data_IF_534917670712
#
_entry.id   IF_534917670712
#
_cell.length_a   1.000
_cell.length_b   1.000
_cell.length_c   1.000
_cell.angle_alpha   90.00
_cell.angle_beta   90.00
_cell.angle_gamma   90.00
#
_symmetry.space_group_name_H-M   'P 1'
#
loop_
_entity.id
_entity.type
_entity.pdbx_description
1 polymer ?
#
# COMPACT_ATOMS: atom_id res chain seq x y z
N UNK A 1 -3.85 -17.53 -8.32
CA UNK A 1 -4.85 -18.41 -7.60
C UNK A 1 -6.18 -17.83 -8.75
N UNK A 2 -6.71 -19.01 -9.64
CA UNK A 2 -7.53 -18.63 -10.22
C UNK A 2 -8.78 -19.05 -9.32
N UNK A 3 -9.77 -17.97 -8.85
CA UNK A 3 -11.21 -18.78 -8.68
C UNK A 3 -11.39 -19.04 -9.68
N UNK A 4 -11.88 -20.67 -9.91
CA UNK A 4 -12.76 -20.87 -10.78
C UNK A 4 -14.44 -20.66 -10.56
N UNK A 5 -14.98 -19.87 -11.15
CA UNK A 5 -16.26 -19.58 -11.07
C UNK A 5 -17.25 -20.98 -10.28
N UNK A 6 -18.23 -20.78 -9.62
CA UNK A 6 -19.57 -21.69 -8.81
C UNK A 6 -20.23 -21.25 -10.76
N UNK A 7 -20.39 -22.44 -11.20
CA UNK A 7 -20.92 -22.18 -12.62
C UNK A 7 -22.70 -22.57 -11.98
N UNK A 8 -23.26 -20.68 -11.40
CA UNK A 8 -24.60 -21.24 -10.85
C UNK A 8 -25.75 -21.63 -12.16
N UNK A 9 -25.29 -22.80 -12.40
CA UNK A 9 -26.03 -23.47 -13.46
C UNK A 9 -27.77 -23.03 -13.62
N UNK A 10 -28.35 -22.59 -14.32
CA UNK A 10 -29.87 -22.80 -14.86
C UNK A 10 -30.69 -23.19 -13.77
N UNK A 11 -31.06 -23.32 -12.69
CA UNK A 11 -31.98 -23.52 -11.80
C UNK A 11 -32.18 -21.49 -11.05
N UNK A 12 -32.26 -21.17 -11.27
CA UNK A 12 -32.74 -19.19 -10.85
C UNK A 12 -33.85 -18.95 -11.62
N UNK A 13 -34.00 -19.47 -12.97
CA UNK A 13 -35.58 -19.26 -13.04
C UNK A 13 -36.73 -20.35 -12.34
N UNK A 14 -36.31 -21.02 -11.84
CA UNK A 14 -37.02 -21.92 -11.08
C UNK A 14 -37.77 -21.49 -10.17
N UNK A 15 -36.75 -20.78 -9.23
CA UNK A 15 -37.51 -19.86 -8.17
C UNK A 15 -39.07 -18.89 -8.05
N UNK A 16 -38.89 -18.27 -9.31
CA UNK A 16 -39.86 -17.44 -9.35
C UNK A 16 -40.89 -17.99 -10.05
N UNK A 17 -40.83 -18.92 -10.66
CA UNK A 17 -41.87 -19.91 -11.13
C UNK A 17 -42.73 -20.69 -9.73
N UNK A 18 -42.38 -21.19 -8.92
CA UNK A 18 -42.40 -21.65 -7.56
C UNK A 18 -43.22 -20.89 -6.71
N UNK A 19 -43.00 -19.42 -6.52
CA UNK A 19 -43.34 -18.77 -5.91
C UNK A 19 -44.51 -18.62 -6.35
N UNK A 20 -44.43 -18.20 -7.86
CA UNK A 20 -45.95 -18.07 -8.65
C UNK A 20 -47.41 -18.93 -8.63
N UNK A 21 -46.47 -20.19 -8.70
CA UNK A 21 -47.34 -21.64 -8.20
C UNK A 21 -48.30 -21.18 -6.73
N UNK A 22 -47.20 -21.65 -5.70
CA UNK A 22 -47.72 -20.85 -4.73
C UNK A 22 -48.81 -20.11 -4.39
N UNK A 23 -48.16 -18.56 -4.54
CA UNK A 23 -49.04 -17.34 -4.58
C UNK A 23 -50.60 -17.61 -5.43
N UNK A 24 -50.72 -18.58 -6.54
CA UNK A 24 -51.81 -18.70 -7.40
C UNK A 24 -52.47 -19.59 -6.62
N UNK A 25 -51.75 -20.67 -6.08
CA UNK A 25 -52.75 -22.08 -5.29
C UNK A 25 -53.12 -21.33 -3.99
N UNK A 26 -52.47 -20.65 -3.10
CA UNK A 26 -52.93 -19.86 -2.05
C UNK A 26 -54.50 -19.20 -2.93
N UNK A 27 -54.15 -18.35 -3.49
CA UNK A 27 -55.39 -17.23 -4.13
C UNK A 27 -56.69 -18.14 -4.74
N UNK A 28 -56.39 -19.51 -5.33
CA UNK A 28 -57.44 -20.48 -5.98
C UNK A 28 -58.06 -20.73 -4.83
N UNK A 29 -57.52 -21.08 -3.22
CA UNK A 29 -57.59 -22.00 -2.43
C UNK A 29 -58.51 -21.16 -1.69
N UNK A 30 -58.55 -19.85 -1.55
CA UNK A 30 -59.19 -18.30 -0.87
C UNK A 30 -60.55 -18.18 -1.78
N UNK A 31 -60.59 -18.71 -3.17
CA UNK A 31 -61.92 -18.57 -4.05
C UNK A 31 -62.46 -19.86 -4.09
N UNK A 32 -62.04 -20.72 -3.18
CA UNK A 32 -63.10 -22.32 -3.44
C UNK A 32 -64.18 -22.36 -2.34
N UNK A 33 -64.29 -21.68 -1.07
CA UNK A 33 -65.50 -21.52 -0.20
C UNK A 33 -66.18 -22.29 0.19
N UNK A 34 -65.62 -23.32 0.24
CA UNK A 34 -66.33 -24.95 1.20
C UNK A 34 -65.81 -24.34 2.69
N UNK A 35 -67.11 -23.87 3.16
CA UNK A 35 -68.05 -24.31 4.66
C UNK A 35 -67.78 -25.26 5.55
N UNK A 36 -67.61 -25.45 6.70
CA UNK A 36 -68.45 -24.67 7.92
C UNK A 36 -68.51 -24.83 9.13
N UNK A 37 -69.26 -25.09 10.16
CA UNK A 37 -68.91 -23.68 11.43
C UNK A 37 -68.79 -24.93 12.81
N UNK A 38 -67.61 -23.76 13.49
CA UNK A 38 -67.60 -23.87 15.11
C UNK A 38 -66.47 -23.04 15.51
N UNK A 39 -66.45 -21.99 15.65
CA UNK A 39 -65.59 -20.94 15.99
C UNK A 39 -66.12 -19.93 17.69
N UNK A 40 -66.93 -21.08 18.09
CA UNK A 40 -67.03 -19.82 19.79
C UNK A 40 -65.93 -19.33 20.51
N UNK A 41 -64.91 -20.32 20.08
CA UNK A 41 -63.19 -20.77 21.08
C UNK A 41 -62.30 -19.64 20.58
N UNK A 42 -62.44 -19.37 19.69
CA UNK A 42 -61.46 -18.26 18.90
C UNK A 42 -61.62 -16.84 18.67
N UNK A 43 -62.79 -16.56 19.27
CA UNK A 43 -63.36 -14.83 19.35
C UNK A 43 -62.68 -14.20 20.12
N UNK A 44 -62.12 -14.55 21.03
CA UNK A 44 -61.25 -13.67 22.37
C UNK A 44 -59.49 -13.36 22.01
N UNK A 45 -59.11 -13.99 20.84
CA UNK A 45 -58.06 -13.81 20.31
C UNK A 45 -57.74 -13.01 18.96
N UNK A 46 -59.23 -12.58 18.70
CA UNK A 46 -59.28 -11.78 17.64
C UNK A 46 -58.93 -10.40 17.20
N UNK A 47 -58.51 -9.80 18.65
CA UNK A 47 -58.08 -8.36 17.96
C UNK A 47 -56.36 -8.86 17.93
N UNK A 48 -55.61 -9.39 17.98
CA UNK A 48 -54.23 -9.82 17.50
C UNK A 48 -54.19 -10.05 16.05
N UNK A 49 -54.98 -11.18 15.22
CA UNK A 49 -55.58 -12.10 14.72
C UNK A 49 -55.14 -11.51 13.23
N UNK A 50 -55.44 -10.40 12.93
CA UNK A 50 -54.81 -9.80 11.77
C UNK A 50 -53.61 -9.46 11.09
N UNK A 51 -52.64 -9.38 12.19
CA UNK A 51 -51.32 -9.27 11.95
C UNK A 51 -50.94 -10.93 11.33
N UNK A 52 -51.19 -11.69 12.31
CA UNK A 52 -50.76 -13.10 11.74
C UNK A 52 -51.49 -13.97 10.33
N UNK A 53 -52.57 -13.64 10.17
CA UNK A 53 -52.87 -13.57 8.85
C UNK A 53 -52.67 -13.30 7.77
N UNK A 54 -51.93 -11.99 7.74
CA UNK A 54 -50.83 -11.40 6.80
C UNK A 54 -49.26 -11.74 6.68
N UNK A 55 -48.95 -11.87 8.14
CA UNK A 55 -47.96 -12.43 7.78
C UNK A 55 -46.90 -12.81 6.77
N UNK A 56 -47.53 -14.46 6.37
CA UNK A 56 -46.71 -15.25 5.65
C UNK A 56 -47.11 -14.32 4.09
N UNK A 57 -47.92 -13.19 3.65
CA UNK A 57 -47.51 -12.48 2.41
C UNK A 57 -46.51 -11.43 2.73
N UNK A 58 -46.73 -10.49 4.50
CA UNK A 58 -45.32 -9.65 4.31
C UNK A 58 -44.01 -10.34 4.22
N UNK A 59 -44.02 -11.09 4.76
CA UNK A 59 -42.60 -11.94 4.60
C UNK A 59 -42.26 -12.06 3.44
N UNK A 60 -43.23 -12.55 2.42
CA UNK A 60 -42.80 -13.14 0.75
C UNK A 60 -42.79 -12.35 0.15
N UNK A 61 -43.49 -10.67 0.62
CA UNK A 61 -43.07 -9.61 0.17
C UNK A 61 -41.28 -8.58 0.25
N UNK A 62 -41.03 -8.89 1.84
CA UNK A 62 -39.83 -8.74 1.48
C UNK A 62 -38.90 -9.37 1.37
N UNK A 63 -38.81 -10.94 1.28
CA UNK A 63 -38.22 -12.08 0.70
C UNK A 63 -37.56 -11.27 -0.67
N UNK A 64 -38.74 -11.18 -1.73
CA UNK A 64 -38.99 -10.65 -2.92
C UNK A 64 -37.85 -9.24 -3.16
N UNK A 65 -37.95 -8.39 -2.18
CA UNK A 65 -37.39 -6.94 -2.09
C UNK A 65 -36.37 -7.60 -1.69
N UNK A 66 -35.86 -8.41 -1.03
CA UNK A 66 -34.40 -8.75 -0.59
C UNK A 66 -33.91 -9.05 -1.91
N UNK A 67 -34.72 -9.91 -2.27
CA UNK A 67 -34.20 -10.50 -3.54
C UNK A 67 -33.74 -9.52 -5.06
N UNK A 68 -34.29 -8.79 -5.54
CA UNK A 68 -34.35 -8.02 -6.26
C UNK A 68 -32.71 -6.89 -5.83
N UNK A 69 -32.89 -6.55 -4.24
CA UNK A 69 -31.59 -5.57 -4.04
C UNK A 69 -30.32 -6.66 -4.12
N UNK A 70 -30.85 -7.43 -4.07
CA UNK A 70 -29.01 -8.54 -3.83
C UNK A 70 -29.16 -8.75 -5.72
N UNK A 71 -29.88 -7.81 -6.50
CA UNK A 71 -29.24 -8.34 -8.03
C UNK A 71 -28.92 -6.65 -8.58
N UNK A 72 -29.99 -5.92 -7.69
CA UNK A 72 -29.11 -4.94 -8.05
C UNK A 72 -27.23 -4.56 -7.89
N UNK A 73 -26.49 -5.06 -7.53
CA UNK A 73 -25.39 -5.24 -6.88
C UNK A 73 -25.03 -3.84 -5.72
N UNK A 74 -25.93 -4.12 -4.96
CA UNK A 74 -25.68 -2.82 -3.93
C UNK A 74 -24.52 -2.75 -3.41
N UNK A 75 -23.49 -1.59 -3.50
CA UNK A 75 -22.75 -1.50 -2.90
C UNK A 75 -22.66 -0.24 -1.67
N UNK A 76 -22.35 -0.62 -0.83
CA UNK A 76 -21.28 0.35 -0.19
C UNK A 76 -20.27 1.03 0.02
N UNK A 77 -20.09 2.42 -0.27
CA UNK A 77 -18.39 2.78 -0.08
C UNK A 77 -18.04 2.48 1.44
N UNK A 78 -17.41 1.74 2.12
CA UNK A 78 -16.79 2.04 3.45
C UNK A 78 -15.23 2.67 3.04
N UNK A 79 -15.11 3.99 4.25
CA UNK A 79 -13.60 4.12 3.97
C UNK A 79 -13.01 3.23 5.13
N UNK A 80 -11.83 2.88 5.10
CA UNK A 80 -11.10 1.92 5.77
C UNK A 80 -9.62 2.66 5.66
N UNK A 81 -9.67 3.22 6.43
CA UNK A 81 -8.30 3.81 7.47
C UNK A 81 -7.51 2.71 7.15
N UNK A 82 -6.57 2.56 6.10
CA UNK A 82 -5.30 2.02 6.24
C UNK A 82 -4.00 2.52 6.22
N UNK A 83 -3.51 2.19 7.63
CA UNK A 83 -1.77 3.00 8.08
C UNK A 83 -1.47 2.01 7.08
N UNK A 84 -0.77 3.22 5.95
CA UNK A 84 0.38 2.86 4.84
C UNK A 84 1.39 4.13 5.59
N UNK A 85 2.57 2.78 6.06
CA UNK A 85 4.08 3.62 5.94
C UNK A 85 4.81 3.49 4.50
N UNK A 86 3.89 3.56 3.05
CA UNK A 86 4.67 3.68 2.82
C UNK A 86 5.66 5.06 2.09
N UNK A 87 6.76 4.98 2.19
CA UNK A 87 7.74 6.40 1.83
C UNK A 87 8.15 6.05 0.59
N UNK A 88 8.78 7.47 -0.28
CA UNK A 88 9.02 7.63 -1.12
C UNK A 88 10.62 8.19 -1.22
N UNK A 89 11.91 7.50 -1.04
CA UNK A 89 13.04 8.03 -1.39
C UNK A 89 13.99 8.07 -2.16
N UNK A 90 14.73 9.27 -3.01
CA UNK A 90 15.46 9.08 -3.77
C UNK A 90 16.95 9.32 -3.49
N UNK A 91 17.83 8.45 -3.88
CA UNK A 91 18.98 8.38 -3.30
C UNK A 91 19.80 8.86 -4.61
N UNK A 92 20.32 10.22 -4.22
CA UNK A 92 21.71 11.26 -5.28
C UNK A 92 22.68 10.69 -4.80
N UNK A 93 23.69 10.01 -5.41
CA UNK A 93 24.94 9.79 -5.60
C UNK A 93 25.78 10.28 -5.86
N UNK A 94 26.70 10.74 -5.56
CA UNK A 94 28.24 11.06 -6.00
C UNK A 94 29.37 10.05 -6.46
N UNK A 95 29.31 10.09 -8.16
CA UNK A 95 30.25 9.32 -8.49
C UNK A 95 31.61 10.22 -9.27
N UNK A 96 31.89 10.95 -8.56
CA UNK A 96 33.35 11.81 -9.12
C UNK A 96 34.34 11.35 -8.38
N UNK A 97 35.50 11.34 -8.99
CA UNK A 97 36.92 10.57 -9.14
C UNK A 97 37.64 10.90 -7.97
N UNK A 98 36.91 12.03 -6.77
CA UNK A 98 37.35 12.39 -5.56
C UNK A 98 37.03 11.57 -4.99
N UNK A 99 35.50 10.60 -4.99
CA UNK A 99 35.07 9.56 -4.13
C UNK A 99 35.57 7.78 -4.14
N UNK A 100 36.36 8.09 -5.37
CA UNK A 100 37.79 7.00 -5.14
C UNK A 100 38.78 7.18 -4.15
N UNK A 101 38.72 8.38 -3.77
CA UNK A 101 39.49 7.75 -2.20
C UNK A 101 39.70 7.43 -1.28
N UNK A 102 40.78 6.48 -0.72
CA UNK A 102 40.52 5.93 0.09
C UNK A 102 40.14 6.43 1.51
N UNK A 103 39.51 5.92 2.12
CA UNK A 103 39.30 6.04 3.54
C UNK A 103 39.89 5.44 4.68
N UNK A 104 39.61 5.67 6.11
CA UNK A 104 40.87 4.88 7.00
C UNK A 104 39.96 3.34 7.52
N UNK A 105 38.94 3.04 6.60
CA UNK A 105 38.51 2.02 6.61
C UNK A 105 39.29 0.77 6.32
N UNK A 106 39.77 -0.52 6.96
CA UNK A 106 40.27 -1.63 6.34
C UNK A 106 39.23 -2.70 5.63
N UNK A 107 39.47 -2.87 4.33
CA UNK A 107 39.02 -3.97 3.61
C UNK A 107 38.53 -4.98 4.40
N UNK A 108 39.69 -5.92 5.44
CA UNK A 108 39.31 -7.11 5.67
C UNK A 108 38.28 -6.76 7.37
N UNK A 109 38.58 -5.61 7.84
CA UNK A 109 37.32 -5.19 8.69
C UNK A 109 35.97 -5.15 8.58
N UNK A 110 35.75 -4.53 7.11
CA UNK A 110 34.84 -4.32 6.06
C UNK A 110 34.68 -4.99 5.07
N UNK A 111 34.36 -5.98 4.98
CA UNK A 111 34.53 -7.15 3.51
C UNK A 111 33.49 -6.50 2.49
N UNK A 112 33.41 -5.71 1.14
CA UNK A 112 32.11 -5.63 0.85
C UNK A 112 31.63 -6.39 -0.05
N UNK A 113 30.24 -6.32 -0.26
CA UNK A 113 29.61 -7.31 -0.96
C UNK A 113 30.07 -7.20 -2.54
N UNK A 114 30.45 -6.31 -3.13
CA UNK A 114 30.75 -6.33 -4.67
C UNK A 114 31.83 -5.54 -4.64
N UNK A 115 32.97 -6.46 -5.00
CA UNK A 115 34.49 -6.56 -5.47
C UNK A 115 34.38 -5.15 -6.34
N UNK A 116 35.59 -3.72 -6.15
CA UNK A 116 35.54 -3.01 -7.26
C UNK A 116 36.06 -3.85 -8.41
N UNK A 117 35.97 -3.34 -9.90
CA UNK A 117 36.33 -3.83 -10.47
C UNK A 117 37.55 -3.55 -11.26
N UNK A 118 38.77 -4.73 -11.24
CA UNK A 118 39.95 -4.05 -11.69
C UNK A 118 39.99 -3.31 -12.94
N UNK A 119 39.60 -3.80 -14.19
CA UNK A 119 39.03 -3.82 -15.18
C UNK A 119 39.38 -1.90 -15.60
N UNK A 120 38.94 -1.10 -14.61
CA UNK A 120 38.46 0.59 -14.73
C UNK A 120 40.14 1.19 -14.53
N UNK A 121 41.05 0.06 -14.08
CA UNK A 121 42.44 1.29 -13.47
C UNK A 121 43.60 1.23 -14.18
N UNK A 122 44.11 1.62 -14.23
CA UNK A 122 45.35 2.09 -15.06
C UNK A 122 46.89 1.80 -14.81
N UNK A 123 46.92 1.09 -13.52
CA UNK A 123 47.97 0.83 -12.89
C UNK A 123 47.93 -0.43 -12.03
N UNK A 124 48.93 -1.20 -11.47
CA UNK A 124 48.96 -2.07 -11.00
C UNK A 124 49.05 -1.35 -9.24
N UNK A 125 49.02 -0.50 -9.10
CA UNK A 125 49.38 0.43 -7.78
C UNK A 125 47.16 0.99 -7.43
N UNK A 126 46.74 0.40 -8.48
CA UNK A 126 45.07 0.91 -8.40
C UNK A 126 44.79 -0.56 -8.56
N UNK A 127 45.02 -1.48 -8.64
CA UNK A 127 44.26 -3.14 -8.22
C UNK A 127 43.86 -3.33 -6.80
N UNK A 128 41.97 -3.74 -7.17
CA UNK A 128 41.31 -3.55 -5.77
C UNK A 128 41.87 -4.68 -4.40
N UNK A 129 42.61 -5.81 -4.94
CA UNK A 129 42.77 -6.78 -3.67
C UNK A 129 43.83 -6.05 -2.93
N UNK A 130 44.77 -5.36 -3.64
CA UNK A 130 46.11 -5.07 -3.46
C UNK A 130 46.06 -3.22 -2.72
N UNK A 131 44.80 -2.72 -2.52
CA UNK A 131 44.57 -1.50 -1.69
C UNK A 131 43.22 -2.03 -0.53
N UNK A 132 44.44 -2.32 0.98
CA UNK A 132 43.84 -2.18 2.29
C UNK A 132 42.98 -1.47 2.60
N UNK A 133 42.41 -0.35 2.10
CA UNK A 133 41.45 0.64 2.30
C UNK A 133 40.29 0.72 1.45
N UNK A 134 39.20 0.97 1.81
CA UNK A 134 38.28 1.19 1.04
C UNK A 134 38.16 2.45 0.52
N UNK A 135 37.56 2.69 -0.80
CA UNK A 135 36.99 4.05 -1.17
C UNK A 135 35.52 4.76 -0.73
N UNK A 136 35.68 6.09 -0.26
CA UNK A 136 34.42 6.79 -0.27
C UNK A 136 32.87 5.58 -0.98
N UNK A 137 33.09 5.89 -2.18
CA UNK A 137 32.06 5.21 -3.36
C UNK A 137 31.56 4.03 -2.89
N UNK A 138 33.10 2.77 -1.87
CA UNK A 138 32.69 1.73 -1.86
C UNK A 138 31.59 1.90 -0.16
N UNK A 139 32.30 2.48 0.31
CA UNK A 139 31.76 2.45 1.65
C UNK A 139 29.93 3.49 1.59
N UNK A 140 29.85 4.36 0.72
CA UNK A 140 28.62 4.86 0.11
C UNK A 140 27.45 3.57 -0.36
N UNK A 141 28.39 2.72 -1.17
CA UNK A 141 27.57 1.56 -1.75
C UNK A 141 26.71 0.53 -0.71
N UNK A 142 27.99 -0.15 -0.06
CA UNK A 142 27.57 -0.97 1.20
C UNK A 142 26.96 -0.60 2.14
N UNK A 143 27.02 1.03 2.91
CA UNK A 143 25.96 1.18 3.45
C UNK A 143 24.24 1.90 2.80
N UNK A 144 24.33 1.99 1.75
CA UNK A 144 22.96 2.30 1.11
C UNK A 144 22.49 0.34 0.92
N UNK A 145 23.38 -0.60 0.58
CA UNK A 145 22.47 -2.22 0.37
C UNK A 145 21.83 -1.90 1.91
N UNK A 146 22.80 -1.89 2.88
CA UNK A 146 22.78 -2.45 4.04
C UNK A 146 21.35 -1.71 4.90
N UNK A 147 21.23 -0.43 4.17
CA UNK A 147 19.90 0.69 4.34
C UNK A 147 19.08 0.08 3.95
N UNK A 148 19.09 -0.32 2.61
CA UNK A 148 18.31 -1.35 1.81
C UNK A 148 17.36 -2.15 2.51
N UNK A 149 18.11 -3.40 3.42
CA UNK A 149 18.48 -4.72 3.59
C UNK A 149 16.94 -4.20 5.03
N UNK A 150 17.18 -2.99 5.56
CA UNK A 150 15.76 -2.52 6.64
C UNK A 150 14.96 -2.22 6.25
N UNK A 151 14.76 -1.69 4.59
CA UNK A 151 13.40 -1.27 4.53
C UNK A 151 12.29 -1.98 3.82
N UNK A 152 10.59 -1.47 4.49
CA UNK A 152 9.89 -2.35 3.50
C UNK A 152 8.93 -2.68 2.28
N UNK A 153 8.75 -3.75 2.11
CA UNK A 153 8.42 -3.67 0.60
C UNK A 153 7.32 -3.06 0.27
N UNK A 154 6.10 -1.88 0.32
CA UNK A 154 5.70 -0.90 0.61
C UNK A 154 6.70 0.13 -0.25
N UNK A 155 7.84 0.52 0.88
CA UNK A 155 8.65 2.04 0.32
C UNK A 155 9.12 1.63 -1.20
N UNK A 156 9.49 2.85 -1.86
CA UNK A 156 10.27 2.63 -2.72
C UNK A 156 11.08 3.97 -3.20
N UNK A 157 11.86 3.41 -3.79
CA UNK A 157 13.60 4.07 -3.81
C UNK A 157 14.08 4.11 -4.83
N UNK A 158 14.40 5.43 -5.41
CA UNK A 158 14.89 5.92 -6.74
C UNK A 158 16.51 6.26 -6.44
N UNK A 159 16.82 6.34 -7.70
CA UNK A 159 18.22 5.80 -7.51
C UNK A 159 19.23 7.09 -8.98
N UNK A 160 19.96 8.13 -8.51
CA UNK A 160 20.75 8.53 -9.67
C UNK A 160 22.23 8.63 -9.01
N UNK A 161 22.92 8.23 -10.09
CA UNK A 161 24.21 8.47 -9.80
C UNK A 161 24.62 10.42 -11.17
N UNK A 162 25.42 10.74 -10.34
CA UNK A 162 26.24 11.79 -10.89
C UNK A 162 27.26 12.44 -10.94
N UNK A 163 27.94 13.13 -11.53
CA UNK A 163 29.67 13.19 -11.66
C UNK A 163 29.72 14.69 -12.37
N UNK A 164 30.43 14.79 -13.75
CA UNK A 164 29.95 15.65 -15.02
C UNK A 164 28.42 15.83 -15.55
N UNK A 165 28.13 14.42 -15.63
CA UNK A 165 26.81 13.73 -15.90
C UNK A 165 25.87 13.61 -15.14
N UNK A 166 24.92 13.24 -15.29
CA UNK A 166 23.73 12.82 -14.75
C UNK A 166 22.92 11.46 -15.28
N UNK A 167 23.04 10.05 -14.49
CA UNK A 167 22.38 8.92 -14.86
C UNK A 167 21.72 8.83 -13.64
N UNK A 168 20.20 8.70 -14.26
CA UNK A 168 19.04 8.43 -13.81
C UNK A 168 19.17 6.39 -14.09
N UNK A 169 19.67 6.08 -12.95
CA UNK A 169 19.53 4.23 -13.04
C UNK A 169 18.45 3.83 -12.56
N UNK A 170 17.37 4.69 -11.44
CA UNK A 170 15.83 3.89 -11.19
C UNK A 170 15.20 5.35 -10.58
N UNK A 171 13.77 5.43 -11.70
CA UNK A 171 12.51 5.75 -11.05
C UNK A 171 12.31 5.13 -9.53
N UNK A 172 11.22 6.04 -9.35
CA UNK A 172 10.42 5.33 -7.90
C UNK A 172 9.91 3.31 -7.96
N UNK A 173 10.87 2.92 -7.22
CA UNK A 173 10.80 1.41 -7.70
C UNK A 173 10.52 0.84 -6.15
N UNK A 174 10.02 -0.70 -5.67
CA UNK A 174 9.91 -1.44 -4.91
C UNK A 174 11.00 -2.20 -4.96
N UNK A 175 11.42 -2.44 -6.36
CA UNK A 175 11.96 -3.85 -6.61
C UNK A 175 13.53 -3.26 -6.07
N UNK A 176 13.75 -3.54 -4.77
CA UNK A 176 15.07 -3.44 -4.49
C UNK A 176 16.22 -4.05 -4.48
N UNK A 177 16.05 -5.40 -5.03
CA UNK A 177 16.92 -6.28 -5.76
C UNK A 177 16.98 -5.57 -7.34
N UNK A 178 16.26 -4.65 -7.97
CA UNK A 178 16.54 -3.86 -9.07
C UNK A 178 18.10 -2.95 -8.97
N UNK A 179 17.79 -2.48 -7.48
CA UNK A 179 18.22 -1.05 -7.09
C UNK A 179 19.78 -1.88 -6.64
N UNK A 180 19.59 -2.33 -5.73
CA UNK A 180 21.04 -3.36 -5.50
C UNK A 180 22.04 -3.97 -6.38
N UNK A 181 21.37 -4.43 -7.54
CA UNK A 181 22.25 -4.55 -9.00
C UNK A 181 22.89 -3.36 -9.65
N UNK A 182 21.93 -2.46 -9.86
CA UNK A 182 22.38 -1.05 -10.09
C UNK A 182 23.20 -0.38 -9.09
N UNK A 183 23.52 -0.66 -7.62
CA UNK A 183 24.35 -0.45 -6.62
C UNK A 183 25.85 -1.34 -6.91
N UNK A 184 25.55 -2.42 -7.73
CA UNK A 184 26.81 -3.19 -7.63
C UNK A 184 27.46 -2.65 -8.97
N UNK A 185 26.45 -1.95 -9.54
CA UNK A 185 27.27 -1.21 -10.85
C UNK A 185 27.98 0.16 -10.70
N UNK A 186 28.24 0.70 -9.63
CA UNK A 186 28.26 2.03 -9.48
C UNK A 186 29.62 2.53 -9.78
N UNK A 187 30.60 1.25 -9.43
CA UNK A 187 31.94 1.66 -9.80
C UNK A 187 32.14 2.41 -11.03
N UNK A 188 31.70 1.77 -12.42
CA UNK A 188 31.63 1.81 -14.01
C UNK A 188 31.17 3.39 -14.11
N UNK A 189 30.17 4.08 -13.28
CA UNK A 189 30.33 5.43 -13.43
C UNK A 189 31.15 6.51 -12.83
N UNK A 190 31.88 6.13 -11.82
CA UNK A 190 33.26 6.91 -11.55
C UNK A 190 34.04 7.56 -11.87
N UNK A 191 33.84 8.98 -12.72
CA UNK A 191 34.84 9.47 -13.20
C UNK A 191 34.69 10.90 -12.88
N UNK A 192 35.36 11.87 -13.53
CA UNK A 192 35.84 13.42 -13.43
C UNK A 192 34.38 14.48 -13.63
N UNK A 193 34.37 15.37 -12.53
CA UNK A 193 33.47 16.12 -12.16
C UNK A 193 32.68 16.32 -10.83
N UNK A 194 32.06 17.07 -10.44
CA UNK A 194 30.87 16.58 -9.33
C UNK A 194 29.95 17.99 -9.28
N UNK A 195 28.72 17.39 -10.46
CA UNK A 195 27.45 18.52 -10.49
C UNK A 195 26.00 18.01 -10.07
N UNK A 196 26.69 18.63 -8.34
CA UNK A 196 25.72 19.04 -7.62
C UNK A 196 23.81 19.05 -8.14
N UNK A 197 23.98 20.36 -8.70
CA UNK A 197 22.90 21.47 -9.25
C UNK A 197 22.33 20.49 -9.99
N UNK A 198 22.62 20.18 -11.10
CA UNK A 198 21.90 19.17 -12.07
C UNK A 198 21.22 18.10 -11.25
N UNK A 199 22.21 17.27 -10.37
CA UNK A 199 21.50 16.23 -9.56
C UNK A 199 20.25 16.35 -8.88
N UNK A 200 20.65 17.17 -8.19
CA UNK A 200 18.96 18.15 -7.57
C UNK A 200 18.24 18.57 -8.39
N UNK A 201 18.37 18.85 -9.68
CA UNK A 201 17.57 19.78 -10.41
C UNK A 201 16.79 18.35 -10.60
N UNK A 202 17.73 17.42 -11.68
CA UNK A 202 16.87 16.20 -11.51
C UNK A 202 16.41 15.40 -10.93
N UNK A 203 16.29 14.97 -9.32
CA UNK A 203 15.94 14.54 -8.48
C UNK A 203 14.81 15.21 -8.18
N UNK A 204 14.71 16.75 -7.89
CA UNK A 204 13.01 17.27 -7.76
C UNK A 204 12.14 17.62 -8.93
N UNK A 205 12.95 16.66 -10.11
CA UNK A 205 11.58 16.95 -11.54
C UNK A 205 11.58 15.58 -11.19
N UNK A 206 12.37 15.20 -11.12
CA UNK A 206 11.86 13.58 -10.68
C UNK A 206 10.50 13.02 -9.82
N UNK A 207 10.96 13.71 -8.42
CA UNK A 207 10.09 13.68 -7.56
C UNK A 207 8.24 14.31 -7.69
N UNK A 208 8.56 15.18 -8.65
CA UNK A 208 7.13 16.15 -9.48
C UNK A 208 6.47 15.12 -9.92
N UNK A 209 6.97 14.43 -11.04
CA UNK A 209 6.40 13.62 -12.15
C UNK A 209 5.86 12.25 -11.24
N UNK A 210 5.65 12.34 -9.67
CA UNK A 210 5.33 11.36 -8.91
C UNK A 210 4.28 11.87 -8.19
N UNK A 211 3.46 12.56 -8.17
CA UNK A 211 2.77 13.75 -7.43
C UNK A 211 2.21 12.52 -6.54
N UNK A 212 1.86 12.79 -4.88
CA UNK A 212 0.71 12.56 -4.33
C UNK A 212 0.22 11.34 -3.76
N UNK A 213 1.25 10.09 -3.02
CA UNK A 213 0.99 8.81 -1.96
C UNK A 213 1.86 9.32 -1.19
N UNK A 214 3.11 9.52 -0.95
CA UNK A 214 4.24 9.10 -0.07
C UNK A 214 4.67 10.25 0.30
N UNK A 215 5.76 10.40 1.79
CA UNK A 215 6.43 11.30 2.54
C UNK A 215 7.52 11.15 1.56
N UNK A 216 8.21 11.92 1.45
CA UNK A 216 9.14 12.15 0.00
C UNK A 216 10.75 12.41 0.87
N UNK A 217 11.88 11.97 0.48
CA UNK A 217 12.97 12.18 1.12
C UNK A 217 14.37 12.08 0.28
N UNK A 218 15.08 13.08 -0.13
CA UNK A 218 16.48 13.06 -0.82
C UNK A 218 17.51 13.29 0.28
N UNK A 219 18.10 11.77 -0.07
CA UNK A 219 19.63 11.38 0.68
C UNK A 219 20.63 11.97 -0.75
N UNK A 220 21.56 12.87 -0.35
CA UNK A 220 22.63 13.06 -0.80
C UNK A 220 23.87 12.43 -0.93
N UNK A 221 24.40 11.79 -0.76
CA UNK A 221 25.74 11.18 -0.86
C UNK A 221 26.87 12.04 -1.48
N UNK A 222 27.66 12.51 -1.00
CA UNK A 222 28.69 13.45 -1.56
C UNK A 222 30.49 13.39 -0.72
N UNK A 223 31.13 13.72 -1.49
CA UNK A 223 32.67 14.36 -0.34
C UNK A 223 32.19 15.40 -0.59
N UNK A 224 31.70 16.26 -1.50
CA UNK A 224 31.33 17.77 -1.54
C UNK A 224 32.28 18.59 -2.04
N UNK A 225 32.83 18.18 -3.25
CA UNK A 225 34.42 18.96 -3.49
C UNK A 225 33.49 20.13 -4.68
N UNK A 226 32.39 19.66 -5.01
CA UNK A 226 31.42 20.71 -5.84
C UNK A 226 31.65 22.09 -4.82
N UNK A 227 32.49 22.98 -5.61
CA UNK A 227 32.72 24.32 -4.80
C UNK A 227 31.83 25.98 -5.54
N UNK A 228 30.20 25.20 -5.84
CA UNK A 228 29.55 26.16 -5.90
C UNK A 228 27.84 26.59 -5.84
N UNK A 229 28.28 27.09 -4.82
CA UNK A 229 26.59 26.89 -3.97
C UNK A 229 26.08 28.43 -4.29
N UNK A 230 26.26 28.95 -5.21
CA UNK A 230 25.05 30.47 -5.85
C UNK A 230 24.39 29.75 -6.43
N UNK A 231 23.52 28.54 -6.67
CA UNK A 231 22.87 28.12 -7.48
C UNK A 231 21.77 26.93 -6.36
N UNK A 232 22.20 26.38 -5.59
CA UNK A 232 22.13 25.58 -4.70
C UNK A 232 20.91 26.33 -4.22
N UNK A 233 20.71 27.57 -3.94
CA UNK A 233 19.90 28.11 -2.89
C UNK A 233 18.50 27.69 -3.60
N UNK A 234 18.05 28.18 -4.69
CA UNK A 234 17.08 27.93 -5.64
C UNK A 234 16.54 26.33 -5.43
N UNK A 235 17.40 25.49 -5.71
CA UNK A 235 17.26 24.03 -5.32
C UNK A 235 16.63 23.75 -4.52
N UNK A 236 17.21 24.31 -2.74
CA UNK A 236 16.68 24.42 -1.55
C UNK A 236 15.12 25.11 -1.53
N UNK A 237 15.12 25.81 -1.97
CA UNK A 237 13.84 26.46 -1.67
C UNK A 237 12.48 25.76 -2.41
N UNK A 238 12.95 25.36 -3.78
CA UNK A 238 12.08 24.13 -4.45
C UNK A 238 11.87 22.67 -2.98
N UNK A 239 12.52 22.41 -2.83
CA UNK A 239 12.70 21.20 -1.85
C UNK A 239 11.55 21.65 -0.73
N UNK A 240 11.47 22.64 -0.38
CA UNK A 240 11.10 23.11 1.18
C UNK A 240 9.79 23.65 0.66
N UNK A 241 9.24 24.05 -0.47
CA UNK A 241 7.99 24.15 -1.21
C UNK A 241 7.24 23.29 -1.53
N UNK A 242 7.64 21.71 -1.57
CA UNK A 242 7.13 20.39 -2.45
C UNK A 242 7.19 19.46 -0.99
N UNK A 243 7.46 20.07 0.08
CA UNK A 243 7.63 18.92 1.82
C UNK A 243 8.38 17.91 1.43
N UNK A 244 9.53 18.31 0.87
CA UNK A 244 10.13 17.38 0.43
C UNK A 244 11.63 17.24 2.29
N UNK A 245 11.94 16.35 2.11
CA UNK A 245 12.15 15.62 3.46
C UNK A 245 14.01 16.04 2.70
N UNK A 246 15.36 16.89 3.31
CA UNK A 246 16.85 16.99 2.66
C UNK A 246 17.71 16.16 3.31
N UNK A 247 17.94 15.14 3.14
CA UNK A 247 19.62 14.37 3.94
C UNK A 247 20.51 14.79 3.10
N UNK A 248 21.70 15.26 3.84
CA UNK A 248 23.30 15.30 2.96
C UNK A 248 24.11 14.29 3.60
N UNK A 249 24.65 13.81 3.15
CA UNK A 249 25.60 12.40 3.93
C UNK A 249 27.20 12.51 3.25
N UNK A 250 27.81 13.97 4.37
CA UNK A 250 29.05 14.34 3.57
C UNK A 250 29.96 13.28 3.89
N UNK A 251 30.89 12.50 3.16
CA UNK A 251 31.59 11.73 3.36
C UNK A 251 32.77 12.30 2.95
N UNK A 252 33.58 12.73 4.31
CA UNK A 252 35.09 13.62 4.35
C UNK A 252 36.26 12.94 5.01
N UNK A 253 36.93 12.94 4.79
CA UNK A 253 38.68 11.90 5.02
C UNK A 253 39.50 13.32 6.10
N UNK A 254 39.28 14.30 5.54
CA UNK A 254 39.96 15.34 6.34
C UNK A 254 39.30 16.15 7.07
N UNK A 255 39.95 15.71 8.47
CA UNK A 255 39.72 16.26 9.70
C UNK A 255 39.84 18.21 9.59
N UNK A 256 38.67 18.52 10.33
CA UNK A 256 38.31 20.07 10.46
C UNK A 256 39.31 21.14 10.26
N UNK A 257 40.63 20.77 10.17
CA UNK A 257 42.11 21.84 10.23
C UNK A 257 42.39 22.12 8.70
N UNK A 258 41.65 21.77 7.35
CA UNK A 258 41.52 22.04 5.86
C UNK A 258 40.37 22.18 5.23
N UNK A 259 38.93 22.65 6.04
CA UNK A 259 37.78 22.98 5.61
C UNK A 259 37.80 24.54 4.90
N UNK A 260 37.74 24.92 3.40
CA UNK A 260 37.49 25.94 2.55
C UNK A 260 36.37 26.52 2.99
N UNK A 261 37.02 28.11 3.00
CA UNK A 261 35.14 29.01 3.33
C UNK A 261 34.45 28.61 2.96
N UNK A 262 33.99 28.09 1.60
CA UNK A 262 32.75 27.60 0.42
C UNK A 262 32.58 26.23 0.79
N UNK A 263 33.03 25.24 1.79
CA UNK A 263 32.44 24.30 2.12
C UNK A 263 31.86 24.37 3.10
N UNK A 264 32.26 25.10 4.64
CA UNK A 264 31.95 25.68 5.57
C UNK A 264 30.21 26.80 5.15
N UNK A 265 30.48 27.22 4.20
CA UNK A 265 29.23 27.90 3.81
C UNK A 265 27.68 27.13 3.21
N UNK A 266 28.54 26.16 2.45
CA UNK A 266 27.57 25.19 1.65
C UNK A 266 27.06 24.31 3.19
N UNK A 267 27.52 23.73 3.99
CA UNK A 267 27.07 23.32 4.91
C UNK A 267 26.43 24.03 5.77
N UNK A 268 26.65 25.58 5.80
CA UNK A 268 25.77 26.15 6.96
C UNK A 268 24.33 26.51 6.05
N UNK A 269 24.66 26.58 4.91
CA UNK A 269 23.36 26.32 3.77
C UNK A 269 22.12 25.39 3.88
N UNK A 270 23.49 24.01 3.50
CA UNK A 270 22.19 23.06 3.57
C UNK A 270 22.07 22.64 4.97
N UNK A 271 22.23 22.94 6.51
CA UNK A 271 21.87 22.99 7.64
C UNK A 271 20.65 24.03 7.61
N UNK A 272 20.25 24.72 7.13
CA UNK A 272 18.81 25.46 6.85
C UNK A 272 17.62 25.16 6.42
N UNK A 273 18.09 23.83 5.03
CA UNK A 273 17.32 23.14 4.97
C UNK A 273 17.07 21.95 5.18
N UNK A 274 17.78 21.12 5.49
CA UNK A 274 17.85 19.58 5.71
C UNK A 274 18.60 19.39 6.76
N UNK A 275 18.76 17.91 7.24
CA UNK A 275 19.66 17.56 7.94
C UNK A 275 21.00 17.66 7.23
N UNK A 276 22.29 17.32 8.01
CA UNK A 276 23.49 17.12 7.49
C UNK A 276 24.15 16.16 8.65
N UNK A 277 24.03 14.76 7.90
CA UNK A 277 25.46 14.05 8.30
C UNK A 277 26.87 14.47 8.10
N UNK A 278 27.65 14.21 8.97
CA UNK A 278 29.18 14.42 8.32
C UNK A 278 29.65 13.36 8.84
N UNK A 279 30.31 12.79 8.16
CA UNK A 279 31.32 11.22 8.64
C UNK A 279 32.47 11.63 7.66
N UNK A 280 33.09 11.90 9.04
CA UNK A 280 34.22 12.44 9.84
C UNK A 280 35.23 11.05 9.86
N UNK A 281 34.97 10.60 10.59
CA UNK A 281 35.42 9.34 11.15
C UNK A 281 34.48 7.97 10.40
N UNK A 282 34.98 7.53 9.04
CA UNK A 282 34.56 6.34 8.34
C UNK A 282 34.72 5.39 9.18
N UNK A 283 34.68 5.08 10.70
CA UNK A 283 34.95 3.91 11.54
C UNK A 283 33.39 3.68 11.27
N UNK A 284 33.33 2.03 11.74
CA UNK A 284 32.15 0.74 11.79
C UNK A 284 31.01 1.39 11.66
N UNK A 285 29.66 1.41 11.12
CA UNK A 285 28.65 2.04 11.08
C UNK A 285 28.47 3.64 11.07
N UNK A 286 29.31 4.42 10.86
CA UNK A 286 28.33 6.26 10.76
C UNK A 286 27.72 6.19 10.13
N UNK A 287 27.63 6.16 8.63
CA UNK A 287 27.04 5.96 7.53
C UNK A 287 25.84 4.97 7.75
N UNK A 288 25.63 3.58 8.31
CA UNK A 288 24.48 3.23 8.74
C UNK A 288 23.79 4.00 9.98
N UNK A 289 24.78 4.35 11.13
CA UNK A 289 23.20 5.13 12.08
C UNK A 289 22.98 6.30 11.10
N UNK A 290 23.82 7.18 10.65
CA UNK A 290 23.18 8.52 9.59
C UNK A 290 21.84 7.48 8.72
N UNK A 291 21.69 7.28 8.01
CA UNK A 291 20.72 6.26 7.04
C UNK A 291 19.81 5.50 8.66
N UNK A 292 20.25 5.20 9.66
CA UNK A 292 19.04 4.72 10.42
C UNK A 292 18.46 6.19 11.20
N UNK A 293 19.15 7.07 11.63
CA UNK A 293 18.11 8.20 12.08
C UNK A 293 17.68 8.65 10.82
N UNK A 294 18.09 8.75 9.51
CA UNK A 294 16.97 8.91 8.55
C UNK A 294 15.73 8.14 8.56
N UNK A 295 15.94 7.08 8.59
CA UNK A 295 14.49 5.83 8.87
C UNK A 295 14.04 6.63 10.11
N UNK A 296 14.82 6.42 11.13
CA UNK A 296 13.69 7.42 12.09
C UNK A 296 13.01 8.31 12.32
N UNK A 297 13.67 9.39 11.53
CA UNK A 297 12.69 10.61 11.28
C UNK A 297 11.64 10.86 9.97
N UNK A 298 11.82 9.80 9.28
CA UNK A 298 10.85 9.58 8.66
C UNK A 298 9.66 8.42 8.63
N UNK A 299 9.35 7.33 9.90
CA UNK A 299 8.87 6.80 10.11
C UNK A 299 7.28 7.45 11.18
N UNK A 300 7.36 8.48 10.54
CA UNK A 300 5.96 9.23 10.62
C UNK A 300 4.68 8.33 9.75
N UNK A 301 3.63 7.70 10.52
CA UNK A 301 2.38 6.63 10.06
C UNK A 301 1.71 7.81 9.25
N UNK A 302 1.44 7.62 8.39
CA UNK A 302 -0.01 8.09 7.22
C UNK A 302 -1.27 7.52 7.31
N UNK A 303 -2.36 8.27 7.49
CA UNK A 303 -3.50 7.23 7.56
C UNK A 303 -3.95 7.73 6.08
N UNK A 304 -3.89 7.24 5.32
CA UNK A 304 -4.53 6.84 4.01
C UNK A 304 -6.17 6.50 4.22
N UNK A 305 -6.98 7.42 4.11
CA UNK A 305 -8.50 7.34 3.72
C UNK A 305 -8.73 6.28 2.34
N UNK A 306 -8.86 4.89 2.34
CA UNK A 306 -9.64 4.01 1.01
C UNK A 306 -10.58 3.67 0.91
N UNK A 307 -11.07 4.57 0.03
CA UNK A 307 -12.48 3.65 0.11
C UNK A 307 -12.74 2.58 -0.96
N UNK A 308 -12.92 1.93 -0.28
CA UNK A 308 -13.33 -0.10 -0.30
C UNK A 308 -14.87 -0.18 -0.50
N UNK A 309 -14.85 -0.20 -1.99
CA UNK A 309 -16.23 -0.74 -2.10
C UNK A 309 -16.45 -2.42 -1.38
N UNK A 310 -17.47 -2.14 -1.05
CA UNK A 310 -18.01 -3.19 -0.32
C UNK A 310 -19.25 -3.91 -0.89
N UNK A 311 -19.18 -4.85 -1.12
CA UNK A 311 -20.52 -5.97 -2.19
C UNK A 311 -21.08 -5.41 -1.03
N UNK A 312 -22.21 -5.50 -0.75
CA UNK A 312 -23.72 -5.78 0.08
C UNK A 312 -24.54 -6.89 -0.82
N UNK A 313 -24.01 -7.11 -1.97
CA UNK A 313 -25.43 -8.26 -2.70
C UNK A 313 -25.50 -9.33 -1.92
N UNK A 314 -24.38 -9.99 -1.53
CA UNK A 314 -24.40 -10.94 -0.76
C UNK A 314 -24.25 -11.42 0.27
N UNK A 315 -24.65 -10.14 1.45
CA UNK A 315 -25.22 -10.15 2.50
C UNK A 315 -27.11 -9.99 2.72
N UNK A 316 -27.14 -9.11 1.37
CA UNK A 316 -28.86 -9.62 1.19
C UNK A 316 -28.90 -10.67 0.42
N UNK A 317 -28.85 -11.43 -0.13
CA UNK A 317 -28.63 -12.61 -0.60
C UNK A 317 -28.75 -13.46 0.19
N UNK A 318 -28.06 -13.78 1.11
CA UNK A 318 -27.60 -14.34 2.56
C UNK A 318 -29.19 -14.25 3.62
N UNK A 319 -29.87 -13.02 3.74
CA UNK A 319 -30.72 -12.30 4.15
C UNK A 319 -31.94 -13.53 4.02
N UNK A 320 -31.67 -13.20 2.53
CA UNK A 320 -33.22 -13.53 1.65
C UNK A 320 -33.41 -14.81 1.56
N UNK A 321 -31.88 -15.93 1.85
CA UNK A 321 -32.33 -17.20 1.90
C UNK A 321 -32.63 -17.97 3.23
N UNK A 322 -32.02 -16.92 4.24
CA UNK A 322 -32.29 -17.21 5.82
C UNK A 322 -33.85 -17.04 5.97
N UNK A 323 -34.03 -15.58 5.75
CA UNK A 323 -35.61 -15.84 5.50
C UNK A 323 -36.66 -16.43 4.78
N UNK A 324 -36.24 -17.44 3.43
CA UNK A 324 -36.88 -18.19 2.74
C UNK A 324 -37.53 -19.63 3.61
N UNK A 325 -36.02 -19.76 4.49
CA UNK A 325 -35.94 -21.06 5.48
C UNK A 325 -37.01 -20.99 6.77
N UNK A 326 -37.05 -19.75 7.39
CA UNK A 326 -37.55 -19.15 7.98
C UNK A 326 -39.08 -19.33 7.44
N UNK A 327 -39.62 -18.66 6.35
CA UNK A 327 -40.78 -18.68 6.24
C UNK A 327 -41.66 -20.10 5.60
N UNK A 328 -40.99 -21.13 4.82
CA UNK A 328 -40.89 -22.40 4.84
C UNK A 328 -41.28 -23.00 5.98
N UNK A 329 -39.99 -22.83 7.20
CA UNK A 329 -40.48 -23.63 8.14
C UNK A 329 -41.83 -23.01 8.91
N UNK A 330 -42.19 -21.95 9.12
CA UNK A 330 -43.34 -21.28 9.84
C UNK A 330 -44.69 -21.55 8.87
N UNK A 331 -44.63 -21.36 7.58
CA UNK A 331 -45.88 -21.75 6.81
C UNK A 331 -45.35 -23.35 7.10
N UNK A 332 -44.98 -24.84 6.74
CA UNK A 332 -45.14 -25.68 7.27
C UNK A 332 -45.38 -26.46 8.85
N UNK A 333 -45.11 -25.88 9.24
CA UNK A 333 -45.14 -25.40 11.33
C UNK A 333 -46.50 -25.60 11.65
N UNK A 334 -47.03 -24.05 11.54
CA UNK A 334 -48.19 -23.46 11.63
C UNK A 334 -49.40 -23.52 11.05
N UNK A 335 -48.74 -23.44 9.51
CA UNK A 335 -49.94 -23.19 8.38
C UNK A 335 -50.53 -24.17 7.83
N UNK A 336 -49.97 -25.03 7.30
CA UNK A 336 -50.74 -26.54 7.08
C UNK A 336 -51.27 -27.19 8.31
N UNK A 337 -50.95 -27.55 9.55
CA UNK A 337 -51.71 -28.16 10.97
C UNK A 337 -52.93 -27.27 10.94
N UNK A 338 -52.96 -25.72 10.93
CA UNK A 338 -53.71 -25.22 11.04
C UNK A 338 -54.96 -25.06 9.87
N UNK A 339 -54.86 -25.47 9.03
CA UNK A 339 -55.53 -25.39 8.11
C UNK A 339 -55.77 -26.90 7.53
N UNK A 340 -54.95 -28.24 8.28
CA UNK A 340 -55.69 -29.32 8.28
C UNK A 340 -56.17 -29.61 9.15
N UNK A 341 -56.47 -28.71 10.15
CA UNK A 341 -57.52 -28.70 11.91
C UNK A 341 -59.07 -27.93 11.42
N UNK A 342 -58.44 -27.48 10.52
CA UNK A 342 -59.71 -26.72 10.23
C UNK A 342 -60.49 -27.36 9.19
N UNK A 343 -60.06 -27.98 8.31
CA UNK A 343 -60.30 -28.89 7.13
C UNK A 343 -60.57 -30.12 7.70
N UNK A 344 -60.26 -30.91 9.23
CA UNK A 344 -60.91 -31.79 9.71
C UNK A 344 -62.09 -31.46 10.23
N UNK A 345 -62.01 -30.06 11.48
CA UNK A 345 -63.03 -29.81 11.88
C UNK A 345 -64.66 -29.64 10.90
N UNK A 346 -64.49 -29.40 9.43
CA UNK A 346 -65.18 -29.52 8.83
C UNK A 346 -66.49 -30.33 8.05
N UNK A 347 -65.60 -31.24 8.51
CA UNK A 347 -66.42 -33.05 8.48
C UNK A 347 -67.35 -33.73 9.08
N UNK A 348 -67.43 -33.39 10.37
CA UNK A 348 -68.71 -33.98 11.25
C UNK A 348 -70.24 -34.00 11.14
N UNK A 349 -70.38 -35.30 11.23
CA UNK A 349 -72.29 -35.09 10.54
C UNK A 349 -72.76 -34.29 12.17
N UNK A 350 -73.40 -33.37 12.23
CA UNK A 350 -74.66 -32.66 12.74
C UNK A 350 -75.76 -33.91 12.82
N UNK A 351 -75.52 -34.38 13.91
CA UNK A 351 -77.28 -34.76 14.53
C UNK A 351 -78.20 -33.87 15.16
#
# INVERSE_FOLDING_TARGET
MVFSGIDVGAWWPLLPAAGALVISWIAWSRRSGELFPDIALLRNSAAAGGLVDRMPLQLGVLISVLLLLSLMELSATRLIEVDRRARDFLVVVDTSRSMRENTALLREQFPPTYERKANLYVGEAEDPAKIPNLARYEVARESLLHYLTSRSEVDRVGLIYFNSMIYLMSGFTSNFDFIEQQLAEMDGYVTFGTNMRWALEQALNLVERYPGRNRRAIILLTDAEARNTDYLQQQLDRLRRLDIAFYLLWITADTADGQSALATEFLRTVRTFGSVFTIDDVSEGYLDEALDEIAELEDYAYREGSHKRVDLSRYTLLAAQWLMLLWILLAGTLWLPLTRLKLAGEGAPRD
#
